data_IF_489178559396
#
_entry.id   IF_489178559396
#
_cell.length_a   1.000
_cell.length_b   1.000
_cell.length_c   1.000
_cell.angle_alpha   90.00
_cell.angle_beta   90.00
_cell.angle_gamma   90.00
#
_symmetry.space_group_name_H-M   'P 1'
#
loop_
_entity.id
_entity.type
_entity.pdbx_description
1 polymer ?
#
# COMPACT_ATOMS: atom_id res chain seq x y z
N UNK A 1 29.07 18.30 43.76
CA UNK A 1 28.98 17.61 42.59
C UNK A 1 28.87 18.30 41.84
N UNK A 2 29.89 18.90 40.81
CA UNK A 2 30.44 19.42 39.78
C UNK A 2 30.08 19.56 38.28
N UNK A 3 29.00 19.60 37.89
CA UNK A 3 28.56 20.03 36.42
C UNK A 3 29.74 20.31 35.55
N UNK A 4 30.30 19.78 34.81
CA UNK A 4 31.35 19.72 33.71
C UNK A 4 31.00 20.39 31.97
N UNK A 5 30.51 21.64 31.91
CA UNK A 5 29.78 21.77 30.48
C UNK A 5 31.04 21.93 29.55
N UNK A 6 31.25 20.17 28.67
CA UNK A 6 32.07 20.40 27.42
C UNK A 6 31.52 21.34 26.06
N UNK A 7 32.30 22.42 26.00
CA UNK A 7 32.28 22.98 25.09
C UNK A 7 33.11 22.50 23.70
N UNK A 8 31.96 22.08 22.83
CA UNK A 8 32.94 21.28 21.71
C UNK A 8 33.50 22.68 21.05
N UNK A 9 34.61 21.96 20.99
CA UNK A 9 36.31 22.97 19.95
C UNK A 9 35.77 22.68 18.46
N UNK A 10 35.06 24.04 17.99
CA UNK A 10 35.30 24.49 16.78
C UNK A 10 36.11 24.13 15.79
N UNK A 11 37.40 23.72 16.24
CA UNK A 11 38.50 23.20 15.23
C UNK A 11 38.74 22.34 15.51
N UNK A 12 38.48 20.95 15.84
CA UNK A 12 38.11 19.87 15.48
C UNK A 12 38.45 18.95 14.44
N UNK A 13 39.99 18.72 13.17
CA UNK A 13 40.28 18.48 11.96
C UNK A 13 39.39 17.35 11.59
N UNK A 14 38.92 16.65 12.64
CA UNK A 14 37.86 15.42 12.02
C UNK A 14 36.60 15.97 11.48
N UNK A 15 36.09 17.04 12.41
CA UNK A 15 34.50 17.77 12.03
C UNK A 15 34.50 18.98 10.66
N UNK A 16 35.52 18.94 10.76
CA UNK A 16 36.29 19.59 9.10
C UNK A 16 36.40 18.59 7.64
N UNK A 17 37.01 17.69 8.46
CA UNK A 17 36.99 16.62 7.12
C UNK A 17 36.04 16.25 6.41
N UNK A 18 34.73 15.76 7.72
CA UNK A 18 33.26 15.61 7.60
C UNK A 18 32.11 16.61 6.92
N UNK A 19 32.98 16.99 7.16
CA UNK A 19 31.98 18.38 6.07
C UNK A 19 32.46 18.86 4.96
N UNK A 20 33.75 18.78 4.66
CA UNK A 20 34.19 19.07 3.58
C UNK A 20 33.96 17.90 2.18
N UNK A 21 33.54 16.51 3.25
CA UNK A 21 33.16 15.16 2.26
C UNK A 21 31.60 15.58 2.03
N UNK A 22 30.91 16.27 3.00
CA UNK A 22 29.24 16.51 2.69
C UNK A 22 29.07 17.81 1.77
N UNK A 23 29.97 18.49 1.76
CA UNK A 23 29.50 19.71 0.41
C UNK A 23 30.39 18.86 -0.84
N UNK A 24 30.82 17.81 -1.16
CA UNK A 24 31.68 16.98 -1.82
C UNK A 24 30.66 16.40 -2.89
N UNK A 25 29.61 15.71 -2.60
CA UNK A 25 29.11 14.99 -2.68
C UNK A 25 27.21 15.17 -3.02
N UNK A 26 27.30 16.82 -3.22
CA UNK A 26 25.97 17.39 -3.91
C UNK A 26 26.03 17.31 -4.60
N UNK A 27 24.91 16.15 -5.86
CA UNK A 27 24.57 16.41 -7.19
C UNK A 27 24.77 18.36 -7.97
N UNK A 28 25.45 18.23 -8.70
CA UNK A 28 25.44 19.26 -9.68
C UNK A 28 24.44 19.68 -9.93
N UNK A 29 23.99 21.62 -9.72
CA UNK A 29 22.70 22.11 -10.73
C UNK A 29 22.17 21.23 -12.34
N UNK A 30 23.09 20.70 -12.76
CA UNK A 30 23.31 20.28 -13.69
C UNK A 30 22.63 18.80 -13.47
N UNK A 31 23.07 18.36 -13.38
CA UNK A 31 22.31 16.67 -12.39
C UNK A 31 21.48 16.79 -12.11
N UNK A 32 20.76 17.87 -11.11
CA UNK A 32 19.70 17.93 -10.91
C UNK A 32 18.42 18.86 -11.83
N UNK A 33 18.68 19.12 -12.77
CA UNK A 33 18.16 19.53 -13.81
C UNK A 33 17.82 18.18 -14.97
N UNK A 34 18.68 17.39 -15.16
CA UNK A 34 18.45 16.44 -15.90
C UNK A 34 17.83 15.53 -15.43
N UNK A 35 17.76 15.32 -14.26
CA UNK A 35 16.82 14.36 -13.63
C UNK A 35 15.48 14.69 -13.31
N UNK A 36 15.34 16.23 -13.38
CA UNK A 36 13.96 16.72 -13.57
C UNK A 36 13.17 16.64 -15.09
N UNK A 37 13.94 16.40 -15.67
CA UNK A 37 13.72 16.29 -17.01
C UNK A 37 13.22 14.90 -17.65
N UNK A 38 14.22 13.98 -17.08
CA UNK A 38 13.83 12.62 -16.90
C UNK A 38 12.49 12.62 -16.69
N UNK A 39 12.42 12.89 -15.10
CA UNK A 39 10.72 12.71 -14.82
C UNK A 39 9.66 12.85 -15.76
N UNK A 40 9.59 14.18 -16.03
CA UNK A 40 8.62 14.85 -17.06
C UNK A 40 8.43 13.80 -18.46
N UNK A 41 9.75 13.23 -19.07
CA UNK A 41 9.16 12.40 -20.00
C UNK A 41 8.77 11.29 -19.48
N UNK A 42 9.14 10.77 -18.44
CA UNK A 42 8.62 9.25 -18.12
C UNK A 42 7.02 9.32 -17.82
N UNK A 43 6.56 10.57 -17.10
CA UNK A 43 5.54 10.65 -16.87
C UNK A 43 4.40 11.04 -18.08
N UNK A 44 5.02 11.48 -19.34
CA UNK A 44 4.11 11.58 -20.41
C UNK A 44 4.03 10.55 -21.24
N UNK A 45 5.14 9.72 -20.92
CA UNK A 45 4.92 8.21 -21.87
C UNK A 45 3.83 7.63 -21.04
N UNK A 46 3.90 7.19 -20.04
CA UNK A 46 3.03 6.74 -19.13
C UNK A 46 1.43 6.93 -19.33
N UNK A 47 0.96 8.53 -19.62
CA UNK A 47 -0.13 9.55 -19.27
C UNK A 47 -0.69 8.48 -20.74
N UNK A 48 0.12 8.66 -21.43
CA UNK A 48 0.00 8.38 -23.43
C UNK A 48 -0.47 7.05 -23.70
N UNK A 49 0.11 5.97 -22.39
CA UNK A 49 -0.16 4.54 -22.91
C UNK A 49 -1.60 4.28 -22.48
N UNK A 50 -2.11 4.76 -21.29
CA UNK A 50 -3.53 5.31 -20.68
C UNK A 50 -4.56 5.51 -21.93
N UNK A 51 -4.61 6.26 -22.79
CA UNK A 51 -5.37 6.74 -23.17
C UNK A 51 -5.77 5.78 -24.39
N UNK A 52 -4.93 5.31 -25.04
CA UNK A 52 -5.32 4.50 -26.52
C UNK A 52 -5.77 3.08 -25.81
N UNK A 53 -5.85 2.88 -24.66
CA UNK A 53 -6.65 1.46 -23.76
C UNK A 53 -8.21 1.54 -23.87
N UNK A 54 -8.97 2.84 -23.90
CA UNK A 54 -10.13 2.77 -23.73
C UNK A 54 -11.04 2.40 -24.84
N UNK A 55 -10.68 2.31 -25.96
CA UNK A 55 -11.46 2.59 -27.09
C UNK A 55 -11.88 1.16 -27.87
N UNK A 56 -12.75 -0.01 -27.28
CA UNK A 56 -13.12 -0.92 -28.25
C UNK A 56 -14.43 -1.01 -28.09
N UNK A 57 -15.44 -0.45 -28.45
CA UNK A 57 -17.37 -1.37 -28.41
C UNK A 57 -17.06 -2.09 -28.85
N UNK A 58 -17.73 -3.34 -28.09
CA UNK A 58 -18.51 -4.61 -28.89
C UNK A 58 -19.68 -4.52 -29.22
N UNK A 59 -19.61 -5.30 -30.71
CA UNK A 59 -21.39 -5.18 -31.15
C UNK A 59 -21.46 -6.55 -30.50
N UNK A 60 -23.14 -6.46 -30.36
CA UNK A 60 -23.90 -7.65 -29.94
C UNK A 60 -24.72 -8.06 -31.36
N UNK A 61 -24.42 -8.68 -32.14
CA UNK A 61 -25.66 -9.43 -33.11
C UNK A 61 -26.90 -10.05 -33.04
N UNK A 62 -27.90 -9.95 -32.91
CA UNK A 62 -29.25 -10.54 -32.59
C UNK A 62 -29.20 -11.34 -34.23
N UNK A 63 -30.01 -12.87 -34.42
CA UNK A 63 -30.48 -13.68 -35.22
C UNK A 63 -31.67 -13.77 -35.04
N UNK A 64 -32.71 -13.58 -35.43
CA UNK A 64 -34.29 -13.92 -35.20
C UNK A 64 -34.56 -15.28 -36.05
N UNK A 65 -35.48 -16.05 -35.69
CA UNK A 65 -35.67 -17.43 -36.08
C UNK A 65 -37.09 -17.70 -35.61
N UNK A 66 -38.16 -17.95 -36.47
CA UNK A 66 -39.46 -18.46 -36.30
C UNK A 66 -39.98 -20.16 -36.30
N UNK A 67 -40.57 -20.18 -35.70
CA UNK A 67 -41.88 -21.55 -34.84
C UNK A 67 -42.02 -22.33 -36.16
N UNK A 68 -42.17 -23.66 -36.14
CA UNK A 68 -43.55 -24.37 -35.42
C UNK A 68 -43.59 -25.69 -34.63
N UNK A 69 -44.59 -25.65 -33.60
CA UNK A 69 -44.43 -27.02 -32.54
C UNK A 69 -45.36 -28.28 -32.93
N UNK A 70 -45.41 -29.31 -32.88
CA UNK A 70 -46.44 -29.46 -31.37
C UNK A 70 -46.42 -30.19 -30.54
N UNK A 71 -47.14 -29.68 -29.61
CA UNK A 71 -47.72 -29.99 -28.13
C UNK A 71 -47.91 -31.62 -27.44
N UNK A 72 -47.11 -31.92 -26.32
CA UNK A 72 -48.04 -32.62 -25.28
C UNK A 72 -48.00 -31.77 -23.32
N UNK A 73 -49.28 -31.93 -23.09
CA UNK A 73 -49.71 -31.05 -21.66
C UNK A 73 -48.71 -32.11 -20.91
N UNK A 74 -48.32 -31.06 -19.94
CA UNK A 74 -49.12 -31.29 -18.27
C UNK A 74 -48.33 -30.57 -17.39
N UNK A 75 -49.00 -29.79 -16.88
CA UNK A 75 -49.15 -29.42 -15.09
C UNK A 75 -48.22 -27.97 -14.90
N UNK A 76 -49.28 -27.10 -14.37
CA UNK A 76 -48.24 -25.50 -13.97
C UNK A 76 -47.49 -26.02 -13.16
N UNK A 77 -46.86 -25.56 -12.85
CA UNK A 77 -45.45 -25.51 -11.80
C UNK A 77 -45.53 -24.26 -11.38
N UNK A 78 -45.34 -23.27 -10.63
CA UNK A 78 -45.58 -21.77 -10.77
C UNK A 78 -43.88 -21.60 -10.22
N UNK A 79 -42.70 -21.35 -11.24
CA UNK A 79 -41.21 -21.41 -10.81
C UNK A 79 -41.31 -19.49 -10.56
N UNK A 80 -41.31 -19.32 -8.76
CA UNK A 80 -40.90 -18.28 -7.97
C UNK A 80 -38.97 -18.14 -8.78
N UNK A 81 -38.78 -17.19 -9.67
CA UNK A 81 -37.39 -17.08 -9.72
C UNK A 81 -37.23 -16.28 -8.15
N UNK A 82 -36.53 -17.14 -7.54
CA UNK A 82 -35.17 -16.79 -6.42
C UNK A 82 -34.17 -15.84 -7.22
N UNK A 83 -34.19 -14.54 -6.89
CA UNK A 83 -32.77 -13.66 -7.19
C UNK A 83 -31.95 -14.41 -6.10
N UNK A 84 -31.27 -15.25 -5.99
CA UNK A 84 -30.40 -15.61 -5.06
C UNK A 84 -29.43 -14.34 -5.33
N UNK A 85 -29.22 -13.13 -4.20
CA UNK A 85 -29.00 -12.64 -4.19
C UNK A 85 -27.60 -13.36 -3.51
N UNK A 86 -26.09 -13.80 -4.22
CA UNK A 86 -24.79 -14.02 -4.17
C UNK A 86 -24.61 -12.88 -2.84
N UNK A 87 -24.60 -13.53 -1.74
CA UNK A 87 -24.00 -12.60 -0.91
C UNK A 87 -22.28 -13.58 -0.46
N UNK A 88 -21.54 -12.72 -1.55
CA UNK A 88 -20.30 -13.05 -1.59
C UNK A 88 -19.80 -12.15 0.33
N UNK A 89 -19.62 -13.13 0.78
CA UNK A 89 -19.09 -13.03 1.86
C UNK A 89 -17.61 -12.43 1.87
N UNK A 90 -17.54 -11.22 2.31
CA UNK A 90 -16.59 -10.43 2.19
C UNK A 90 -15.56 -10.55 3.30
N UNK A 91 -14.42 -11.46 3.46
CA UNK A 91 -13.95 -12.04 4.22
C UNK A 91 -12.79 -11.05 4.33
N UNK A 92 -11.84 -10.45 5.41
CA UNK A 92 -10.89 -9.54 5.80
C UNK A 92 -9.91 -10.56 6.00
N UNK A 93 -9.52 -10.70 5.04
CA UNK A 93 -7.95 -11.59 4.97
C UNK A 93 -6.76 -11.25 5.83
N UNK A 94 -6.78 -10.10 6.15
CA UNK A 94 -5.28 -9.41 6.79
C UNK A 94 -6.16 -9.63 8.49
N UNK A 95 -7.18 -9.40 8.96
CA UNK A 95 -7.87 -9.92 10.07
C UNK A 95 -7.51 -11.27 10.65
N UNK A 96 -8.02 -12.06 9.48
CA UNK A 96 -8.22 -14.00 9.40
C UNK A 96 -6.42 -14.59 9.56
N UNK A 97 -5.58 -13.11 9.04
CA UNK A 97 -3.71 -13.81 8.68
C UNK A 97 -3.53 -13.70 10.49
N UNK A 98 -4.05 -13.09 11.36
CA UNK A 98 -3.65 -12.17 12.47
C UNK A 98 -4.08 -13.52 13.60
N UNK A 99 -5.46 -13.89 13.45
CA UNK A 99 -5.78 -14.60 14.43
C UNK A 99 -5.91 -15.79 14.41
N UNK A 100 -5.36 -16.46 13.04
CA UNK A 100 -5.67 -18.03 13.17
C UNK A 100 -4.10 -19.04 13.51
N UNK A 101 -2.98 -17.76 13.13
CA UNK A 101 -1.84 -18.59 13.48
C UNK A 101 -0.68 -17.41 13.80
N UNK A 102 0.06 -17.00 14.71
CA UNK A 102 0.62 -15.88 14.57
C UNK A 102 2.09 -15.75 13.45
N UNK A 103 1.72 -15.09 12.57
CA UNK A 103 2.59 -14.68 11.85
C UNK A 103 2.75 -13.28 11.72
N UNK A 104 4.34 -12.49 12.15
CA UNK A 104 4.95 -11.12 12.11
C UNK A 104 4.65 -10.43 11.05
N UNK A 105 4.03 -9.18 11.56
CA UNK A 105 3.94 -8.07 10.06
C UNK A 105 5.15 -7.46 10.08
N UNK A 106 5.92 -7.27 8.97
CA UNK A 106 7.50 -6.55 9.11
C UNK A 106 7.25 -5.05 8.17
N UNK A 107 6.97 -4.16 9.12
CA UNK A 107 7.88 -2.92 8.58
C UNK A 107 8.58 -2.48 7.49
N UNK A 108 8.72 -1.48 6.83
CA UNK A 108 9.74 -1.61 5.88
C UNK A 108 9.68 -0.16 5.06
N UNK A 109 10.66 0.54 4.63
CA UNK A 109 10.81 1.55 3.95
C UNK A 109 11.53 1.25 2.91
N UNK A 110 12.40 3.14 2.73
CA UNK A 110 13.13 2.74 1.52
C UNK A 110 13.26 2.43 0.60
N UNK A 111 11.57 1.92 -0.35
CA UNK A 111 11.14 1.32 -1.41
C UNK A 111 10.15 1.51 -2.43
N UNK A 112 10.08 0.93 -3.79
CA UNK A 112 9.14 1.37 -4.24
C UNK A 112 8.48 0.18 -5.15
N UNK A 113 7.56 0.32 -5.79
CA UNK A 113 6.95 -0.73 -6.98
C UNK A 113 8.05 -1.49 -7.62
N UNK A 114 8.02 -3.14 -7.16
CA UNK A 114 9.11 -3.96 -7.33
C UNK A 114 10.47 -3.38 -7.10
N UNK A 115 10.85 -2.25 -6.49
CA UNK A 115 11.80 -2.37 -5.87
C UNK A 115 12.04 -2.87 -4.70
N UNK A 116 13.95 -3.08 -4.14
CA UNK A 116 14.20 -3.48 -2.50
C UNK A 116 13.90 -3.20 -1.50
N UNK A 117 13.39 -3.43 -0.21
CA UNK A 117 13.56 -2.63 0.60
C UNK A 117 13.91 -2.60 2.06
N UNK A 118 14.23 -1.96 2.68
CA UNK A 118 14.83 -1.94 4.10
C UNK A 118 14.09 -2.53 5.24
N UNK A 119 14.07 -3.46 6.31
CA UNK A 119 12.98 -3.49 7.09
C UNK A 119 13.33 -2.31 7.95
N UNK A 120 12.07 -1.50 8.60
CA UNK A 120 12.01 -0.96 9.23
C UNK A 120 12.37 -1.49 11.01
N UNK A 121 12.69 -0.62 12.02
CA UNK A 121 12.96 -0.83 13.04
C UNK A 121 12.18 -0.19 14.36
N UNK A 122 12.01 -0.33 15.23
CA UNK A 122 10.92 0.17 16.39
C UNK A 122 12.01 1.29 16.76
N UNK A 123 11.56 2.67 16.75
CA UNK A 123 12.33 4.04 17.41
C UNK A 123 11.62 5.32 16.91
N UNK A 124 12.57 6.34 16.49
CA UNK A 124 12.06 7.44 16.27
C UNK A 124 12.39 8.30 15.16
N UNK A 125 13.70 7.87 14.58
CA UNK A 125 14.15 8.06 13.37
C UNK A 125 13.75 7.82 11.94
N UNK A 126 14.68 7.74 11.02
CA UNK A 126 14.67 7.74 9.20
C UNK A 126 14.55 5.71 9.80
N UNK A 127 13.85 5.52 8.82
CA UNK A 127 13.16 4.19 9.02
C UNK A 127 12.77 3.14 9.92
N UNK A 128 12.71 4.29 10.51
CA UNK A 128 11.59 3.11 11.89
C UNK A 128 10.24 3.45 11.74
N UNK A 129 9.77 2.44 12.82
CA UNK A 129 8.32 2.90 13.32
C UNK A 129 7.95 3.38 14.66
N UNK A 130 7.14 4.11 14.96
CA UNK A 130 6.78 4.17 16.49
C UNK A 130 7.06 2.93 17.18
N UNK A 131 7.40 2.21 18.27
CA UNK A 131 7.32 1.20 19.13
C UNK A 131 5.83 0.87 19.54
N UNK A 132 5.10 1.70 19.85
CA UNK A 132 3.32 1.71 20.34
C UNK A 132 2.41 1.55 19.15
N UNK A 133 3.14 2.00 17.77
CA UNK A 133 2.01 1.83 16.24
C UNK A 133 2.97 1.21 15.33
N UNK A 134 3.20 -0.43 15.86
CA UNK A 134 3.98 -1.09 15.33
C UNK A 134 3.51 -1.67 13.65
N UNK A 135 3.74 -2.53 12.88
CA UNK A 135 3.34 -2.75 12.01
C UNK A 135 2.63 -3.48 11.79
N UNK A 136 2.34 -4.22 13.02
CA UNK A 136 0.86 -5.49 13.38
C UNK A 136 -0.29 -4.71 13.36
N UNK A 137 -0.55 -3.10 14.04
CA UNK A 137 -1.54 -2.45 14.30
C UNK A 137 -1.90 -1.68 13.09
N UNK A 138 -1.16 -2.44 11.66
CA UNK A 138 -1.76 -2.46 10.33
C UNK A 138 -3.14 -3.25 9.84
N UNK A 139 -3.14 -4.25 10.58
CA UNK A 139 -3.90 -5.61 9.84
C UNK A 139 -4.44 -6.43 12.00
N UNK A 140 -4.80 -5.42 12.77
CA UNK A 140 -5.22 -6.19 14.07
C UNK A 140 -6.23 -5.93 14.17
N UNK A 141 -7.37 -5.35 13.23
CA UNK A 141 -8.79 -4.83 12.95
C UNK A 141 -9.51 -4.35 13.55
N UNK A 142 -8.06 -3.57 14.67
CA UNK A 142 -9.05 -2.88 15.34
C UNK A 142 -8.70 -1.15 14.61
N UNK A 143 -9.63 -0.71 14.41
CA UNK A 143 -9.57 1.06 13.73
C UNK A 143 -9.27 1.90 14.72
N UNK A 144 -9.51 1.68 15.58
CA UNK A 144 -8.81 2.67 17.52
C UNK A 144 -7.06 1.88 17.36
N UNK A 145 -6.29 1.45 16.82
CA UNK A 145 -4.81 0.99 16.75
C UNK A 145 -4.38 1.56 15.29
N UNK A 146 -3.29 2.29 15.18
CA UNK A 146 -2.55 2.64 13.94
C UNK A 146 -1.18 2.04 13.88
N UNK A 147 -0.51 2.00 12.81
CA UNK A 147 0.72 2.10 11.97
C UNK A 147 1.25 2.90 11.76
N UNK A 148 2.76 3.51 12.29
CA UNK A 148 3.47 4.63 11.89
C UNK A 148 4.05 4.40 11.21
N UNK A 149 5.33 4.85 10.34
CA UNK A 149 6.14 4.71 9.77
C UNK A 149 6.68 5.88 9.35
N UNK A 150 8.23 6.06 10.07
CA UNK A 150 8.87 7.63 9.67
C UNK A 150 9.64 7.74 8.51
N UNK A 151 9.56 6.55 7.87
CA UNK A 151 10.19 6.57 5.95
C UNK A 151 11.41 7.27 5.86
N UNK A 152 11.64 8.43 5.19
CA UNK A 152 12.75 9.38 4.90
C UNK A 152 12.54 9.92 6.17
N UNK A 153 11.83 10.04 6.91
CA UNK A 153 12.04 11.40 8.30
C UNK A 153 11.97 10.69 9.57
N UNK A 154 12.13 11.63 10.78
CA UNK A 154 12.16 11.38 12.21
C UNK A 154 10.46 11.62 12.88
N UNK A 155 10.54 11.43 14.15
CA UNK A 155 9.71 11.86 14.94
C UNK A 155 9.55 13.43 15.11
N UNK A 156 8.58 13.81 14.92
CA UNK A 156 8.51 15.51 15.26
C UNK A 156 8.97 16.44 14.32
N UNK A 157 9.78 15.40 12.82
CA UNK A 157 9.90 16.23 11.53
C UNK A 157 8.95 15.96 9.99
N UNK A 158 8.61 17.12 9.89
CA UNK A 158 7.23 17.14 9.23
C UNK A 158 7.31 17.57 8.05
N UNK A 159 7.52 17.05 7.11
CA UNK A 159 7.84 17.09 5.52
C UNK A 159 6.52 16.43 4.43
N UNK A 160 6.79 16.70 3.39
CA UNK A 160 5.44 16.28 2.10
C UNK A 160 6.07 14.89 2.22
N UNK A 161 7.43 14.37 2.02
CA UNK A 161 8.15 13.00 1.88
C UNK A 161 8.17 12.01 3.02
N UNK A 162 7.55 12.44 4.29
CA UNK A 162 7.45 11.64 5.36
C UNK A 162 6.57 10.71 5.27
N UNK A 163 6.34 9.85 5.67
CA UNK A 163 6.36 8.09 5.46
C UNK A 163 5.79 7.82 4.06
N UNK A 164 5.89 8.42 3.35
CA UNK A 164 6.41 7.97 1.54
C UNK A 164 7.11 6.80 1.58
N UNK A 165 7.16 6.17 0.56
CA UNK A 165 8.03 4.64 0.75
C UNK A 165 8.25 3.81 1.59
N UNK A 166 7.31 3.46 2.30
CA UNK A 166 7.14 2.65 3.51
C UNK A 166 5.86 1.90 3.26
N UNK A 167 6.11 1.02 4.36
CA UNK A 167 4.85 0.14 3.84
C UNK A 167 4.62 -0.87 5.39
N UNK A 168 4.90 -2.35 4.70
CA UNK A 168 4.93 -3.58 5.52
C UNK A 168 4.78 -4.84 4.27
N UNK A 169 5.19 -5.59 4.90
CA UNK A 169 4.88 -6.81 4.46
C UNK A 169 4.43 -8.11 5.38
N UNK A 170 3.79 -9.20 5.01
CA UNK A 170 3.57 -10.18 5.67
C UNK A 170 3.66 -11.82 5.23
N UNK A 171 3.52 -12.43 5.88
CA UNK A 171 3.26 -13.99 5.08
C UNK A 171 1.86 -14.37 5.65
N UNK A 172 1.40 -15.17 5.13
CA UNK A 172 0.27 -15.64 5.16
C UNK A 172 0.41 -17.18 5.68
N UNK A 173 -0.20 -17.08 7.24
CA UNK A 173 0.07 -18.03 8.03
C UNK A 173 -1.11 -19.50 7.22
N UNK A 174 -2.12 -19.62 6.67
CA UNK A 174 -2.72 -20.55 5.63
C UNK A 174 -2.39 -20.93 4.66
N UNK A 175 -1.20 -20.58 4.69
CA UNK A 175 -0.88 -20.63 2.86
C UNK A 175 -1.36 -19.53 1.91
N UNK A 176 -0.80 -20.04 0.73
CA UNK A 176 -1.08 -19.37 -0.71
C UNK A 176 -2.50 -19.03 -0.76
N UNK A 177 -3.10 -17.62 -0.69
CA UNK A 177 -3.95 -17.37 -1.21
C UNK A 177 -4.32 -16.36 -2.33
N UNK A 178 -5.45 -16.43 -2.26
CA UNK A 178 -6.15 -15.54 -3.39
C UNK A 178 -6.56 -14.12 -3.06
N UNK A 179 -5.81 -12.79 -3.02
CA UNK A 179 -6.54 -11.44 -2.91
C UNK A 179 -6.51 -10.41 -4.34
N UNK A 180 -7.79 -9.79 -4.35
CA UNK A 180 -8.63 -9.53 -5.22
C UNK A 180 -9.61 -8.05 -4.89
N UNK A 181 -9.15 -8.16 -3.35
CA UNK A 181 -9.42 -6.58 -3.02
C UNK A 181 -8.76 -5.99 -1.89
N UNK A 182 -8.76 -4.59 -1.51
CA UNK A 182 -7.50 -3.49 -0.67
C UNK A 182 -8.87 -2.71 -0.38
N UNK A 183 -8.77 -2.63 1.14
CA UNK A 183 -9.26 -1.50 1.94
C UNK A 183 -8.84 -0.72 3.05
N UNK A 184 -8.63 0.30 3.38
CA UNK A 184 -7.95 1.14 3.97
C UNK A 184 -8.71 1.89 5.24
N UNK A 185 -8.50 2.04 6.48
CA UNK A 185 -9.11 2.56 7.42
C UNK A 185 -8.35 3.70 8.03
N UNK A 186 -8.56 4.95 8.17
CA UNK A 186 -7.85 5.80 8.97
C UNK A 186 -8.37 5.72 10.39
N UNK A 187 -7.14 6.57 11.02
CA UNK A 187 -7.38 6.57 12.40
C UNK A 187 -8.30 7.57 12.96
N UNK A 188 -8.27 7.65 14.81
CA UNK A 188 -9.08 8.36 15.22
C UNK A 188 -8.72 10.06 15.11
N UNK A 189 -7.33 10.49 14.48
CA UNK A 189 -6.70 11.70 14.90
C UNK A 189 -7.07 12.75 13.39
N UNK A 190 -7.43 13.78 14.40
CA UNK A 190 -7.58 15.16 13.62
C UNK A 190 -7.18 15.59 12.81
N UNK A 191 -6.11 14.74 11.83
CA UNK A 191 -5.57 14.89 10.53
C UNK A 191 -5.99 13.60 9.74
N UNK A 192 -6.56 13.93 8.63
CA UNK A 192 -7.03 13.02 7.77
C UNK A 192 -5.30 12.18 6.64
N UNK A 193 -4.52 12.03 7.61
CA UNK A 193 -3.15 11.51 7.47
C UNK A 193 -2.74 10.35 6.76
N UNK A 194 -3.87 9.89 5.80
CA UNK A 194 -3.98 8.43 5.55
C UNK A 194 -3.05 8.89 4.09
N UNK A 195 -2.92 7.06 3.65
CA UNK A 195 -2.56 7.13 2.51
C UNK A 195 -3.11 7.70 1.58
N UNK A 196 -2.57 8.05 0.39
CA UNK A 196 -3.86 8.41 -1.22
C UNK A 196 -3.59 7.49 -2.78
N UNK A 197 -2.36 7.37 -2.16
CA UNK A 197 -1.87 6.35 -3.63
C UNK A 197 -1.16 5.28 -2.77
N UNK A 198 -1.66 4.28 -3.42
CA UNK A 198 -0.67 2.93 -2.63
C UNK A 198 -0.54 1.55 -3.84
N UNK A 199 -0.03 0.65 -3.31
CA UNK A 199 0.19 -0.90 -4.37
C UNK A 199 0.28 -1.55 -2.97
N UNK A 200 -0.12 -2.77 -3.69
CA UNK A 200 -0.38 -4.36 -3.59
C UNK A 200 0.41 -5.28 -4.49
N UNK A 201 1.23 -5.97 -3.77
CA UNK A 201 2.18 -6.91 -4.54
C UNK A 201 2.18 -8.28 -3.48
N UNK A 202 2.41 -9.32 -4.95
CA UNK A 202 1.92 -10.62 -4.34
C UNK A 202 3.60 -11.55 -4.00
N UNK A 203 4.08 -11.95 -3.25
CA UNK A 203 4.99 -13.49 -3.26
C UNK A 203 5.04 -14.98 -3.16
N UNK A 204 5.57 -15.65 -3.22
CA UNK A 204 5.84 -16.64 -2.77
C UNK A 204 6.93 -17.36 -2.56
N UNK A 205 8.15 -16.14 -2.13
CA UNK A 205 9.93 -16.08 -1.65
C UNK A 205 9.38 -16.06 0.43
N UNK A 206 9.94 -16.68 1.02
CA UNK A 206 9.94 -17.13 2.73
C UNK A 206 11.43 -15.70 2.92
N UNK A 207 11.23 -15.56 3.79
CA UNK A 207 12.15 -15.20 4.60
C UNK A 207 13.05 -13.65 4.60
N UNK A 208 14.41 -13.77 4.35
CA UNK A 208 15.10 -12.30 3.49
C UNK A 208 14.97 -11.74 2.58
N UNK A 209 14.47 -12.72 1.52
CA UNK A 209 14.10 -12.56 0.06
C UNK A 209 13.12 -11.58 -0.10
N UNK A 210 12.22 -11.38 0.69
CA UNK A 210 11.08 -10.84 0.97
C UNK A 210 11.49 -9.61 0.76
N UNK A 211 12.43 -9.65 1.20
CA UNK A 211 13.28 -7.57 1.09
C UNK A 211 14.10 -7.32 -0.24
N UNK A 212 13.93 -8.12 -1.44
CA UNK A 212 14.31 -7.86 -2.73
C UNK A 212 13.08 -8.15 -3.20
N UNK A 213 13.21 -6.43 -4.48
CA UNK A 213 12.01 -6.42 -5.04
C UNK A 213 12.26 -7.28 -6.12
N UNK A 214 12.77 -7.86 -6.48
CA UNK A 214 12.64 -9.05 -7.42
C UNK A 214 11.63 -10.13 -7.39
N UNK A 215 11.26 -10.43 -5.58
CA UNK A 215 10.45 -11.46 -4.98
C UNK A 215 9.17 -10.96 -5.52
N UNK A 216 8.85 -9.61 -5.63
CA UNK A 216 7.69 -8.94 -5.53
C UNK A 216 6.68 -9.02 -7.13
N UNK A 217 5.57 -9.27 -7.22
CA UNK A 217 4.88 -9.02 -8.45
C UNK A 217 3.68 -8.80 -8.06
N UNK A 218 3.82 -7.41 -8.71
CA UNK A 218 2.57 -5.99 -8.81
C UNK A 218 1.04 -6.96 -9.15
N UNK A 219 0.00 -6.49 -8.08
CA UNK A 219 -1.17 -6.92 -8.30
C UNK A 219 -1.81 -5.78 -8.20
N UNK A 220 -1.74 -4.29 -7.66
CA UNK A 220 -2.48 -3.42 -7.04
C UNK A 220 -1.99 -1.83 -7.22
N UNK A 221 -1.88 -0.93 -8.36
CA UNK A 221 -1.59 0.19 -7.83
C UNK A 221 -2.33 1.58 -8.03
N UNK A 222 -2.78 2.31 -7.37
CA UNK A 222 -4.08 2.79 -7.52
C UNK A 222 -4.26 3.85 -6.06
N UNK A 223 -5.38 4.18 -6.51
CA UNK A 223 -5.74 4.98 -5.05
C UNK A 223 -5.76 3.91 -4.00
N UNK A 224 -6.27 4.85 -2.73
CA UNK A 224 -6.25 4.35 -1.51
C UNK A 224 -7.55 4.22 -1.05
N UNK A 225 -8.61 4.47 -2.09
CA UNK A 225 -10.24 4.46 -1.70
C UNK A 225 -10.08 5.57 -0.17
N UNK A 226 -9.44 6.01 -0.22
CA UNK A 226 -9.33 7.56 1.23
C UNK A 226 -9.02 9.12 0.36
N UNK A 227 -9.92 9.15 -1.22
CA UNK A 227 -10.06 10.54 -1.69
C UNK A 227 -10.87 11.07 -1.51
N UNK A 228 -12.38 10.32 -0.72
CA UNK A 228 -13.16 11.09 -0.15
C UNK A 228 -13.17 10.54 1.75
N UNK A 229 -12.70 11.60 2.57
CA UNK A 229 -12.59 11.67 3.53
C UNK A 229 -13.73 10.56 4.47
N UNK A 230 -13.58 9.28 4.91
CA UNK A 230 -14.49 8.28 5.10
C UNK A 230 -14.91 9.06 6.43
N UNK A 231 -14.14 9.71 7.38
CA UNK A 231 -14.22 10.55 8.91
C UNK A 231 -13.21 9.14 9.25
N UNK A 232 -13.11 9.66 11.18
CA UNK A 232 -12.42 9.01 12.00
C UNK A 232 -12.68 7.48 12.28
N UNK A 233 -11.70 6.98 12.50
CA UNK A 233 -11.82 5.55 12.18
C UNK A 233 -12.74 4.77 11.50
N UNK A 234 -12.83 5.25 10.25
CA UNK A 234 -13.71 4.48 8.97
C UNK A 234 -12.47 4.00 8.21
N UNK A 235 -13.55 3.48 7.45
CA UNK A 235 -12.60 2.81 6.21
C UNK A 235 -13.37 3.31 4.84
N UNK A 236 -11.70 3.59 4.32
CA UNK A 236 -12.38 4.13 2.50
C UNK A 236 -13.24 3.25 2.04
N UNK A 237 -12.94 3.69 0.47
CA UNK A 237 -13.81 2.18 -0.25
C UNK A 237 -13.21 1.33 -0.92
N UNK A 238 -13.72 0.55 -0.81
CA UNK A 238 -13.10 -1.38 -1.19
C UNK A 238 -12.30 -0.66 -2.81
N UNK A 239 -11.04 -1.55 -2.93
CA UNK A 239 -10.24 -1.39 -4.25
C UNK A 239 -10.53 -2.63 -4.52
N UNK A 240 -11.00 -3.15 -5.95
CA UNK A 240 -10.87 -4.17 -6.51
C UNK A 240 -10.19 -4.28 -7.73
N UNK A 241 -9.86 -5.49 -7.65
CA UNK A 241 -8.28 -5.69 -8.55
C UNK A 241 -8.50 -6.74 -9.24
N UNK A 242 -8.32 -7.21 -10.64
CA UNK A 242 -8.06 -8.52 -11.05
C UNK A 242 -6.82 -9.60 -10.74
N UNK A 243 -6.78 -10.10 -10.21
CA UNK A 243 -5.66 -11.19 -9.61
C UNK A 243 -6.29 -12.49 -9.61
N UNK A 244 -5.15 -13.44 -10.17
CA UNK A 244 -6.18 -14.83 -10.99
C UNK A 244 -4.57 -15.83 -10.31
N UNK A 245 -3.43 -15.32 -9.21
CA UNK A 245 -2.49 -16.18 -8.85
C UNK A 245 -2.79 -15.63 -7.35
N UNK A 246 -2.24 -16.88 -6.48
CA UNK A 246 -2.41 -16.95 -5.27
C UNK A 246 -1.19 -16.81 -4.51
N UNK A 247 -0.88 -16.27 -3.98
CA UNK A 247 0.41 -15.73 -3.31
C UNK A 247 0.61 -15.83 -1.77
N UNK A 248 1.75 -16.50 -1.19
CA UNK A 248 2.27 -16.77 0.51
C UNK A 248 2.27 -16.16 0.85
N UNK A 249 2.82 -14.71 0.54
CA UNK A 249 3.04 -13.13 1.07
C UNK A 249 2.45 -11.95 -0.10
N UNK A 250 2.45 -11.46 0.99
CA UNK A 250 1.83 -9.80 0.10
C UNK A 250 2.74 -8.52 0.70
N UNK A 251 3.25 -7.63 -0.03
CA UNK A 251 3.85 -6.03 0.30
C UNK A 251 2.78 -4.72 -0.10
N UNK A 252 2.55 -4.51 1.07
CA UNK A 252 1.84 -3.27 0.99
C UNK A 252 2.43 -1.88 0.85
N UNK A 253 2.58 -0.97 0.11
CA UNK A 253 3.46 -0.06 0.12
C UNK A 253 2.43 1.48 0.05
N UNK A 254 2.84 2.30 1.13
CA UNK A 254 2.13 3.95 0.24
C UNK A 254 3.22 4.71 -0.33
N UNK A 255 2.87 5.29 -1.67
CA UNK A 255 3.16 6.19 -2.99
C UNK A 255 2.65 7.53 -2.64
N UNK A 256 1.67 7.79 -2.22
CA UNK A 256 1.24 9.24 -1.97
C UNK A 256 0.35 9.63 -0.68
N UNK A 257 0.20 10.90 0.11
CA UNK A 257 -0.20 11.07 1.00
C UNK A 257 -0.97 12.81 0.28
N UNK A 258 -2.06 13.35 0.73
CA UNK A 258 -1.96 15.03 0.81
C UNK A 258 -1.51 15.47 1.06
N UNK A 259 -1.40 16.34 0.20
CA UNK A 259 -0.11 17.73 0.85
C UNK A 259 -0.64 18.27 2.01
N UNK A 260 0.70 18.72 2.84
CA UNK A 260 0.55 19.32 3.62
C UNK A 260 0.15 18.15 5.03
N UNK A 261 0.20 17.27 4.88
CA UNK A 261 -0.03 16.31 5.50
C UNK A 261 1.07 15.51 6.32
N UNK A 262 1.23 15.85 7.33
CA UNK A 262 3.08 15.75 8.34
C UNK A 262 4.13 14.31 8.93
N UNK A 263 3.01 13.09 8.32
CA UNK A 263 3.35 12.27 8.41
C UNK A 263 2.01 10.86 7.28
N UNK A 264 2.37 9.35 7.64
CA UNK A 264 1.20 8.53 7.15
C UNK A 264 0.82 7.84 8.36
N UNK A 265 0.30 7.60 8.24
CA UNK A 265 -0.60 6.55 9.72
C UNK A 265 -2.14 6.09 8.84
N UNK A 266 -1.59 4.89 9.22
CA UNK A 266 -3.40 3.92 9.21
C UNK A 266 -3.32 3.10 9.81
N UNK A 267 -4.95 2.64 10.34
CA UNK A 267 -5.59 1.93 11.11
C UNK A 267 -5.65 0.63 10.48
N UNK A 268 -6.25 0.29 9.42
CA UNK A 268 -6.31 -1.05 9.17
C UNK A 268 -5.71 -1.07 7.70
N UNK A 269 -5.26 -1.97 7.24
CA UNK A 269 -4.97 -2.21 5.93
C UNK A 269 -6.14 -4.02 5.96
N UNK A 270 -7.08 -3.87 4.63
CA UNK A 270 -7.76 -5.12 4.68
C UNK A 270 -7.67 -5.41 3.33
N UNK A 271 -7.82 -7.12 3.51
CA UNK A 271 -7.13 -8.04 2.12
C UNK A 271 -8.37 -8.70 2.07
N UNK A 272 -9.50 -8.50 0.66
CA UNK A 272 -10.04 -9.10 0.22
C UNK A 272 -9.94 -10.36 -0.49
N UNK A 273 -11.18 -11.57 -0.50
CA UNK A 273 -10.74 -12.38 -1.33
C UNK A 273 -12.14 -12.61 -1.58
N UNK A 274 -12.48 -12.37 -3.01
CA UNK A 274 -14.03 -12.79 -3.84
C UNK A 274 -14.50 -14.54 -4.61
#
# INVERSE_FOLDING_TARGET
>A
MAIRRFKANANDPKLMENKKKNEQEKPSHRQLQKRKILYAIVSIVIASIVIVGILIPTVVIKKNGTQPSPTTTSSSTMTTTSNMTMTTTEIDMCMILLTAVQRKVYGVHNTFVGGDSTRATPGSKRGQYSPEDSPDKACDGNVSTKYINYGSCEKMIFSDSCGLNTGFYLELARGSTLINGLKICLTGLSCPCGPTVVSLEGSNMTGTDLTLGSSWTLLYHGTSGLSDDPGRQKCGSLQHFNNTIAYTSYRFLVLAKNAGEVLVEYSEVQLYSF
#
